data_IF_228991087480
#
_entry.id   IF_228991087480
#
_cell.length_a   1.000
_cell.length_b   1.000
_cell.length_c   1.000
_cell.angle_alpha   90.00
_cell.angle_beta   90.00
_cell.angle_gamma   90.00
#
_symmetry.space_group_name_H-M   'P 1'
#
loop_
_entity.id
_entity.type
_entity.pdbx_description
1 polymer ?
#
# COMPACT_ATOMS: atom_id res chain seq x y z
N UNK A 1 -15.43 -4.55 10.34
CA UNK A 1 -15.55 -4.01 9.22
C UNK A 1 -14.86 -4.92 7.92
N UNK A 2 -15.83 -4.89 6.68
CA UNK A 2 -15.64 -5.82 5.98
C UNK A 2 -14.23 -5.62 5.63
N UNK A 3 -13.28 -4.58 5.99
CA UNK A 3 -11.66 -4.45 5.14
C UNK A 3 -11.15 -5.38 6.50
N UNK A 4 -11.65 -5.31 7.48
CA UNK A 4 -10.95 -5.98 9.08
C UNK A 4 -10.48 -6.93 8.68
N UNK A 5 -11.85 -7.67 7.98
CA UNK A 5 -11.57 -9.24 7.87
C UNK A 5 -10.58 -9.23 6.83
N UNK A 6 -10.03 -8.87 6.15
CA UNK A 6 -9.80 -9.02 4.61
C UNK A 6 -7.79 -8.98 5.09
N UNK A 7 -7.78 -7.99 5.67
CA UNK A 7 -6.28 -7.52 6.44
C UNK A 7 -6.28 -8.58 7.47
N UNK A 8 -7.02 -8.97 8.25
CA UNK A 8 -6.36 -9.90 9.02
C UNK A 8 -6.25 -11.31 8.90
N UNK A 9 -7.05 -11.71 7.69
CA UNK A 9 -6.84 -12.20 6.90
C UNK A 9 -5.43 -12.80 6.29
N UNK A 10 -4.97 -11.45 5.55
CA UNK A 10 -3.53 -11.07 5.32
C UNK A 10 -2.76 -11.44 5.90
N UNK A 11 -2.55 -10.72 7.03
CA UNK A 11 -1.97 -10.53 8.37
C UNK A 11 -1.81 -11.76 9.20
N UNK A 12 -2.59 -12.40 8.97
CA UNK A 12 -2.80 -14.15 9.63
C UNK A 12 -1.58 -15.28 8.42
N UNK A 13 -2.02 -15.04 7.04
CA UNK A 13 -1.43 -15.73 5.91
C UNK A 13 0.20 -15.44 5.93
N UNK A 14 0.33 -14.10 6.20
CA UNK A 14 1.99 -13.40 6.18
C UNK A 14 2.78 -13.50 7.36
N UNK A 15 1.77 -13.44 8.65
CA UNK A 15 2.85 -13.90 9.93
C UNK A 15 2.61 -15.30 10.59
N UNK A 16 1.73 -16.23 10.08
CA UNK A 16 1.71 -17.85 9.76
C UNK A 16 2.79 -18.13 9.42
N UNK A 17 3.30 -17.29 8.22
CA UNK A 17 4.77 -18.28 7.37
C UNK A 17 5.80 -18.07 8.60
N UNK A 18 6.78 -19.26 8.29
CA UNK A 18 7.94 -19.05 9.02
C UNK A 18 8.96 -18.58 7.93
N UNK A 19 9.71 -17.32 8.94
CA UNK A 19 10.35 -16.07 8.13
C UNK A 19 11.25 -16.47 7.28
N UNK A 20 12.07 -17.77 7.22
CA UNK A 20 13.13 -18.43 6.24
C UNK A 20 12.45 -19.10 4.89
N UNK A 21 11.08 -19.60 4.87
CA UNK A 21 10.15 -20.15 4.06
C UNK A 21 9.74 -18.86 2.99
N UNK A 22 9.24 -17.74 3.76
CA UNK A 22 8.78 -16.41 3.43
C UNK A 22 9.75 -15.55 2.39
N UNK A 23 10.86 -15.66 3.06
CA UNK A 23 12.17 -15.09 2.47
C UNK A 23 12.30 -15.39 1.07
N UNK A 24 12.72 -16.62 1.01
CA UNK A 24 12.74 -17.46 -0.46
C UNK A 24 11.98 -17.51 -1.16
N UNK A 25 10.54 -17.58 -1.18
CA UNK A 25 9.45 -17.46 -1.54
C UNK A 25 9.87 -16.07 -2.27
N UNK A 26 9.31 -14.89 -1.57
CA UNK A 26 9.62 -13.71 -2.01
C UNK A 26 10.77 -13.56 -2.83
N UNK A 27 12.10 -13.99 -2.44
CA UNK A 27 13.56 -14.08 -3.30
C UNK A 27 13.27 -14.79 -4.37
N UNK A 28 12.30 -15.56 -4.93
CA UNK A 28 12.14 -16.69 -6.20
C UNK A 28 11.09 -15.91 -7.20
N UNK A 29 9.88 -15.43 -6.37
CA UNK A 29 8.86 -14.34 -7.01
C UNK A 29 9.72 -13.26 -7.67
N UNK A 30 10.27 -12.63 -7.04
CA UNK A 30 11.32 -11.20 -7.96
C UNK A 30 11.96 -11.40 -8.72
N UNK A 31 12.67 -12.80 -8.42
CA UNK A 31 13.57 -13.46 -9.69
C UNK A 31 12.87 -13.46 -10.88
N UNK A 32 12.05 -14.25 -10.58
CA UNK A 32 11.08 -14.82 -11.79
C UNK A 32 10.29 -13.22 -12.78
N UNK A 33 9.70 -12.43 -11.94
CA UNK A 33 9.21 -11.60 -12.77
C UNK A 33 9.78 -10.17 -12.95
N UNK A 34 11.32 -10.04 -12.45
CA UNK A 34 12.57 -9.28 -12.88
C UNK A 34 13.58 -9.38 -13.68
N UNK A 35 14.27 -10.33 -12.48
CA UNK A 35 15.77 -10.31 -12.68
C UNK A 35 16.44 -11.37 -11.97
N UNK A 36 17.76 -12.06 -11.89
CA UNK A 36 18.65 -12.33 -10.60
C UNK A 36 18.93 -11.47 -10.33
N UNK A 37 19.36 -10.30 -10.35
CA UNK A 37 19.87 -8.87 -9.64
C UNK A 37 18.78 -8.60 -8.81
N UNK A 38 17.54 -8.69 -8.97
CA UNK A 38 16.38 -8.15 -8.21
C UNK A 38 16.07 -9.38 -7.05
N UNK A 39 16.17 -10.99 -7.31
CA UNK A 39 15.74 -11.93 -6.35
C UNK A 39 17.38 -11.94 -5.58
N UNK A 40 18.29 -11.70 -6.20
CA UNK A 40 19.32 -11.41 -4.66
C UNK A 40 19.02 -10.49 -3.83
N UNK A 41 18.74 -8.84 -4.59
CA UNK A 41 18.50 -8.09 -3.87
C UNK A 41 17.67 -7.89 -2.86
N UNK A 42 16.70 -8.85 -3.34
CA UNK A 42 15.50 -8.91 -2.41
C UNK A 42 16.05 -9.68 -1.17
N UNK A 43 16.64 -10.86 -1.48
CA UNK A 43 16.92 -12.04 -0.62
C UNK A 43 17.80 -11.44 0.73
N UNK A 44 18.76 -10.45 0.16
CA UNK A 44 19.82 -9.85 1.09
C UNK A 44 18.90 -9.17 2.42
N UNK A 45 17.54 -8.15 1.53
CA UNK A 45 17.43 -7.66 2.27
C UNK A 45 15.93 -7.50 3.09
N UNK A 46 15.96 -8.78 2.60
CA UNK A 46 14.69 -9.33 3.75
C UNK A 46 15.08 -10.13 4.62
N UNK A 47 16.32 -10.63 4.62
CA UNK A 47 17.22 -11.27 5.78
C UNK A 47 17.80 -9.92 6.86
N UNK A 48 18.07 -8.87 5.92
CA UNK A 48 18.38 -7.50 6.99
C UNK A 48 17.31 -6.91 7.74
N UNK A 49 15.81 -7.22 7.19
CA UNK A 49 14.59 -6.87 7.86
C UNK A 49 14.60 -7.78 9.10
N UNK A 50 14.64 -9.28 8.94
CA UNK A 50 14.46 -10.19 10.12
C UNK A 50 15.85 -10.11 10.71
N UNK A 51 16.87 -9.81 10.34
CA UNK A 51 18.27 -9.29 11.53
C UNK A 51 17.96 -8.40 12.28
N UNK A 52 16.95 -7.15 11.86
CA UNK A 52 16.81 -6.22 12.70
C UNK A 52 15.75 -6.52 13.57
N UNK A 53 15.13 -7.50 13.46
CA UNK A 53 13.52 -8.13 13.96
C UNK A 53 12.28 -7.25 14.16
N UNK A 54 12.47 -6.11 12.78
CA UNK A 54 11.81 -5.93 12.16
C UNK A 54 10.51 -6.67 11.29
N UNK A 55 10.82 -7.97 11.74
CA UNK A 55 10.04 -8.78 10.41
C UNK A 55 8.45 -8.91 10.96
N UNK A 56 7.61 -8.50 11.87
CA UNK A 56 6.36 -8.49 12.41
C UNK A 56 5.93 -7.18 11.54
N UNK A 57 6.84 -6.20 12.17
CA UNK A 57 6.47 -5.00 11.61
C UNK A 57 6.37 -4.91 9.60
N UNK A 58 7.19 -5.50 9.42
CA UNK A 58 7.31 -5.58 7.64
C UNK A 58 6.01 -6.52 7.10
N UNK A 59 5.76 -7.47 7.66
CA UNK A 59 4.28 -7.99 7.03
C UNK A 59 3.13 -7.48 7.29
N UNK A 60 3.63 -6.80 8.73
CA UNK A 60 1.82 -6.05 8.86
C UNK A 60 1.84 -4.71 7.54
N UNK A 61 3.00 -4.09 7.59
CA UNK A 61 3.02 -3.31 6.50
C UNK A 61 2.57 -3.58 5.03
N UNK A 62 3.04 -5.21 4.93
CA UNK A 62 2.88 -5.64 3.65
C UNK A 62 1.33 -6.47 3.21
N UNK A 63 0.68 -6.27 4.20
CA UNK A 63 -0.61 -7.01 4.46
C UNK A 63 -1.60 -5.48 4.30
N UNK A 64 -1.03 -4.73 5.07
CA UNK A 64 -1.74 -3.06 4.32
C UNK A 64 -1.78 -2.91 3.17
N UNK A 65 -0.65 -2.69 2.56
CA UNK A 65 -0.14 -2.39 1.08
C UNK A 65 -1.44 -3.27 0.38
N UNK A 66 -1.41 -5.14 0.47
CA UNK A 66 -1.84 -6.06 0.20
C UNK A 66 -3.32 -5.75 -0.01
N UNK A 67 -4.20 -5.37 1.42
CA UNK A 67 -5.47 -5.09 1.63
C UNK A 67 -6.06 -3.87 0.38
N UNK A 68 -5.16 -2.82 0.60
CA UNK A 68 -5.38 -1.62 0.14
C UNK A 68 -5.37 -1.81 -1.83
N UNK A 69 -4.34 -2.79 -2.12
CA UNK A 69 -4.42 -3.23 -3.81
C UNK A 69 -5.36 -3.72 -4.38
N UNK A 70 -5.70 -4.54 -3.13
CA UNK A 70 -7.13 -5.83 -3.55
C UNK A 70 -8.27 -4.31 -4.03
N UNK A 71 -9.01 -3.66 -2.73
CA UNK A 71 -9.45 -2.85 -3.49
C UNK A 71 -9.42 -1.96 -4.34
N UNK A 72 -8.14 -1.34 -3.98
CA UNK A 72 -8.22 -0.38 -5.35
C UNK A 72 -7.88 -1.06 -7.06
N UNK A 73 -7.69 -2.35 -6.80
CA UNK A 73 -7.67 -3.13 -8.24
C UNK A 73 -9.30 -3.06 -8.05
N UNK A 74 -10.41 -3.56 -7.32
CA UNK A 74 -11.61 -3.88 -7.22
C UNK A 74 -12.67 -3.00 -7.95
N UNK A 75 -11.98 -1.33 -7.06
CA UNK A 75 -12.92 -0.11 -7.48
C UNK A 75 -12.27 0.63 -8.51
N UNK A 76 -10.90 0.81 -8.64
CA UNK A 76 -9.71 1.77 -9.67
C UNK A 76 -10.04 1.08 -10.55
N UNK A 77 -10.08 -0.29 -11.07
CA UNK A 77 -9.79 -0.97 -12.28
C UNK A 77 -11.50 -0.79 -13.19
N UNK A 78 -12.42 -0.79 -12.52
CA UNK A 78 -13.97 -0.43 -13.23
C UNK A 78 -13.63 0.93 -13.28
N UNK A 79 -13.72 1.94 -12.35
CA UNK A 79 -13.54 3.50 -12.45
C UNK A 79 -12.33 3.81 -13.94
N UNK A 80 -11.15 3.01 -13.91
CA UNK A 80 -10.29 3.16 -14.73
C UNK A 80 -10.90 3.11 -16.37
N UNK A 81 -11.57 1.43 -16.59
CA UNK A 81 -12.09 1.12 -17.98
C UNK A 81 -13.16 1.86 -18.40
N UNK A 82 -13.79 3.06 -17.31
CA UNK A 82 -14.95 3.62 -17.58
C UNK A 82 -14.81 5.02 -18.19
N UNK A 83 -13.61 5.60 -17.30
CA UNK A 83 -12.68 6.80 -17.95
C UNK A 83 -11.84 6.69 -19.18
N UNK A 84 -11.59 5.90 -19.72
CA UNK A 84 -11.05 5.42 -20.48
C UNK A 84 -11.98 5.21 -22.00
N UNK A 85 -13.26 4.76 -21.46
CA UNK A 85 -14.39 4.71 -22.51
C UNK A 85 -15.35 6.04 -22.45
N UNK A 86 -15.58 7.36 -21.74
CA UNK A 86 -16.08 8.73 -22.13
C UNK A 86 -15.45 9.60 -21.68
N UNK A 87 -15.31 10.76 -22.42
CA UNK A 87 -14.42 11.40 -22.45
C UNK A 87 -14.88 12.46 -21.60
N UNK A 88 -16.45 12.82 -21.58
CA UNK A 88 -16.86 13.22 -20.29
C UNK A 88 -16.90 12.90 -18.99
N UNK A 89 -16.68 11.72 -18.56
CA UNK A 89 -16.62 10.98 -17.18
C UNK A 89 -14.56 11.60 -17.20
N UNK A 90 -13.74 11.65 -18.16
CA UNK A 90 -12.25 11.88 -17.82
C UNK A 90 -11.77 13.14 -17.66
N UNK A 91 -12.92 14.41 -18.49
CA UNK A 91 -12.99 15.73 -18.13
C UNK A 91 -13.42 16.21 -16.24
N UNK A 92 -14.26 15.53 -16.05
CA UNK A 92 -14.69 15.89 -14.50
C UNK A 92 -13.38 15.26 -13.60
N UNK A 93 -13.07 13.87 -14.22
CA UNK A 93 -12.54 13.15 -12.50
C UNK A 93 -10.49 13.35 -13.18
N UNK A 94 -9.97 13.23 -14.01
CA UNK A 94 -9.07 13.88 -13.91
C UNK A 94 -8.30 14.97 -13.13
N UNK A 95 -9.13 16.15 -12.80
CA UNK A 95 -8.64 16.99 -12.18
C UNK A 95 -8.53 17.06 -10.65
N UNK A 96 -9.60 15.60 -10.26
CA UNK A 96 -8.80 15.47 -9.23
C UNK A 96 -8.14 14.28 -9.13
N UNK A 97 -7.65 13.42 -9.58
CA UNK A 97 -7.06 12.60 -10.05
C UNK A 97 -5.49 13.19 -9.95
N UNK A 98 -5.37 14.53 -10.74
CA UNK A 98 -4.13 15.15 -10.72
C UNK A 98 -3.96 16.15 -9.25
N UNK A 99 -5.08 16.40 -8.70
CA UNK A 99 -4.90 17.34 -7.61
C UNK A 99 -4.57 15.90 -6.65
N UNK A 100 -4.81 14.35 -6.32
CA UNK A 100 -4.26 13.40 -5.36
C UNK A 100 -3.19 13.15 -5.65
N UNK A 101 -2.36 13.55 -6.87
CA UNK A 101 -1.18 13.07 -7.10
C UNK A 101 0.08 14.04 -7.02
N UNK A 102 -0.64 15.57 -6.65
CA UNK A 102 0.30 16.91 -6.46
C UNK A 102 0.29 17.13 -5.29
N UNK A 103 -1.01 17.06 -4.16
CA UNK A 103 -1.01 17.59 -3.04
C UNK A 103 0.00 16.53 -2.10
N UNK A 104 0.27 17.02 -1.40
CA UNK A 104 1.29 16.38 -0.54
C UNK A 104 0.75 16.11 0.90
N UNK A 105 0.57 15.05 1.45
CA UNK A 105 -0.14 13.98 2.63
C UNK A 105 -0.09 15.14 4.06
N UNK A 106 0.71 15.64 4.22
CA UNK A 106 0.90 17.14 5.16
C UNK A 106 -0.83 17.57 4.88
N UNK A 107 -1.39 18.38 3.66
CA UNK A 107 -2.03 18.86 3.27
C UNK A 107 -3.87 18.51 3.83
N UNK A 108 -3.18 17.15 3.43
CA UNK A 108 -4.72 16.49 3.98
C UNK A 108 -5.08 16.03 4.82
N UNK A 109 -4.49 16.10 5.93
CA UNK A 109 -4.22 16.03 7.46
C UNK A 109 -4.98 17.02 8.27
N UNK A 110 -4.17 18.23 7.76
CA UNK A 110 -4.53 19.46 8.49
C UNK A 110 -6.48 19.54 8.79
N UNK A 111 -6.94 19.54 7.94
CA UNK A 111 -8.40 19.71 7.67
C UNK A 111 -9.15 18.60 8.76
N UNK A 112 -8.55 17.01 8.42
CA UNK A 112 -9.05 16.34 9.24
C UNK A 112 -8.53 16.04 10.89
N UNK A 113 -7.61 16.77 11.20
CA UNK A 113 -7.23 17.13 12.60
C UNK A 113 -7.82 17.87 12.82
N UNK A 114 -8.28 19.13 12.46
CA UNK A 114 -9.14 19.92 12.43
C UNK A 114 -10.59 20.01 12.71
N UNK A 115 -11.16 19.18 11.98
CA UNK A 115 -12.11 19.28 12.45
C UNK A 115 -12.25 17.57 13.08
N UNK A 116 -11.94 17.04 13.94
CA UNK A 116 -11.75 15.88 14.63
C UNK A 116 -11.68 16.79 16.25
N UNK A 117 -11.35 18.36 15.97
CA UNK A 117 -11.29 19.19 17.39
C UNK A 117 -9.95 19.21 18.21
N UNK A 118 -9.06 18.23 17.53
CA UNK A 118 -7.67 17.75 18.45
C UNK A 118 -6.58 19.05 18.33
N UNK A 119 -6.66 19.78 17.39
CA UNK A 119 -5.54 20.85 16.61
C UNK A 119 -6.22 21.68 16.41
N UNK A 120 -5.45 23.06 16.80
CA UNK A 120 -6.09 24.57 16.42
C UNK A 120 -4.95 24.92 15.24
N UNK A 121 -5.48 25.61 14.32
CA UNK A 121 -4.47 26.31 13.07
C UNK A 121 -3.60 26.64 13.23
N UNK A 122 -2.79 27.46 14.74
CA UNK A 122 -1.65 27.73 14.79
C UNK A 122 -0.56 26.81 15.29
N UNK A 123 -0.82 25.63 15.04
CA UNK A 123 0.46 24.68 15.51
C UNK A 123 1.11 24.48 13.73
N UNK A 124 1.16 24.94 12.85
CA UNK A 124 1.90 24.61 11.33
C UNK A 124 2.13 26.07 10.70
N UNK A 125 2.01 26.98 11.36
CA UNK A 125 3.10 28.56 11.37
C UNK A 125 3.77 28.79 12.68
#
# INVERSE_FOLDING_TARGET
MPVDYILSAFQQLLLGMPAPVAIVIFALIAWQISSVGMGVATLISLVAIGAIGAWSQAMVTLALVLTALLFCMLIGLPLGIWLARSPRAAKIIRPLLDAMQTTPAFVYLVPSLCCSGSVTFQAWW
#
